data_IF_775585796120
#
_entry.id   IF_775585796120
#
_cell.length_a   1.000
_cell.length_b   1.000
_cell.length_c   1.000
_cell.angle_alpha   90.00
_cell.angle_beta   90.00
_cell.angle_gamma   90.00
#
_symmetry.space_group_name_H-M   'P 1'
#
loop_
_entity.id
_entity.type
_entity.pdbx_description
1 polymer ?
#
# COMPACT_ATOMS: atom_id res chain seq x y z
N UNK A 1 -12.02 -6.29 -20.11
CA UNK A 1 -10.80 -6.79 -19.88
C UNK A 1 -9.94 -6.79 -19.65
N UNK A 2 -9.50 -8.30 -20.30
CA UNK A 2 -8.45 -8.42 -20.89
C UNK A 2 -7.66 -7.59 -22.00
N UNK A 3 -8.72 -7.31 -22.48
CA UNK A 3 -8.15 -5.84 -23.71
C UNK A 3 -7.52 -4.72 -23.48
N UNK A 4 -8.63 -4.10 -21.98
CA UNK A 4 -7.76 -3.28 -21.53
C UNK A 4 -6.34 -3.23 -20.75
N UNK A 5 -6.05 -4.26 -20.34
CA UNK A 5 -4.65 -4.56 -19.35
C UNK A 5 -3.87 -5.10 -20.57
N UNK A 6 -4.23 -5.25 -21.96
CA UNK A 6 -3.07 -5.54 -22.84
C UNK A 6 -3.23 -3.83 -23.65
N UNK A 7 -3.69 -3.29 -24.10
CA UNK A 7 -3.84 -1.86 -23.93
C UNK A 7 -3.15 -1.20 -23.25
N UNK A 8 -3.20 -1.03 -21.69
CA UNK A 8 -2.23 -0.68 -20.55
C UNK A 8 -0.93 -0.78 -21.00
N UNK A 9 -0.63 -2.32 -20.53
CA UNK A 9 0.48 -2.17 -20.88
C UNK A 9 1.46 -2.45 -22.06
N UNK A 10 0.58 -2.05 -23.15
CA UNK A 10 0.90 -1.44 -24.56
C UNK A 10 1.57 -0.13 -24.33
N UNK A 11 0.82 1.00 -23.82
CA UNK A 11 0.63 2.59 -23.86
C UNK A 11 1.06 3.25 -22.76
N UNK A 12 1.30 3.14 -21.83
CA UNK A 12 1.70 3.36 -20.50
C UNK A 12 3.14 3.08 -20.81
N UNK A 13 3.18 3.94 -19.43
CA UNK A 13 4.95 3.88 -18.95
C UNK A 13 5.30 2.62 -18.32
N UNK A 14 6.98 1.57 -18.60
CA UNK A 14 6.84 1.10 -18.16
C UNK A 14 7.81 1.11 -16.63
N UNK A 15 7.07 0.75 -15.48
CA UNK A 15 7.33 0.74 -14.07
C UNK A 15 7.50 -1.04 -13.55
N UNK A 16 8.00 -1.03 -12.27
CA UNK A 16 8.69 -2.05 -12.17
C UNK A 16 7.33 -2.81 -11.32
N UNK A 17 6.57 -1.67 -10.52
CA UNK A 17 5.43 -1.85 -9.79
C UNK A 17 3.73 -2.20 -10.65
N UNK A 18 4.12 -1.86 -11.69
CA UNK A 18 2.96 -2.50 -12.81
C UNK A 18 2.35 -3.82 -12.18
N UNK A 19 1.38 -4.10 -12.15
CA UNK A 19 0.96 -5.76 -12.57
C UNK A 19 -0.75 -5.63 -13.49
N UNK A 20 -0.61 -6.47 -14.34
CA UNK A 20 -1.02 -6.00 -15.30
C UNK A 20 -1.36 -8.07 -15.67
N UNK A 21 -0.83 -8.87 -14.74
CA UNK A 21 -1.58 -10.27 -14.75
C UNK A 21 -2.60 -10.89 -14.11
N UNK A 22 -2.60 -12.38 -14.38
CA UNK A 22 -4.17 -12.89 -14.04
C UNK A 22 -4.49 -12.53 -12.38
N UNK A 23 -3.79 -12.40 -11.36
CA UNK A 23 -3.94 -11.90 -9.93
C UNK A 23 -4.57 -10.62 -9.97
N UNK A 24 -4.05 -9.78 -11.03
CA UNK A 24 -4.50 -8.16 -10.70
C UNK A 24 -6.18 -8.27 -11.22
N UNK A 25 -6.55 -9.24 -11.94
CA UNK A 25 -7.87 -9.41 -12.61
C UNK A 25 -8.72 -10.11 -11.91
N UNK A 26 -8.57 -11.06 -11.22
CA UNK A 26 -8.97 -11.64 -10.19
C UNK A 26 -9.38 -11.01 -9.17
N UNK A 27 -8.58 -9.74 -8.48
CA UNK A 27 -8.68 -9.19 -7.55
C UNK A 27 -9.26 -7.93 -7.93
N UNK A 28 -9.65 -7.13 -8.98
CA UNK A 28 -10.63 -6.63 -10.22
C UNK A 28 -12.34 -7.54 -9.73
N UNK A 29 -12.31 -8.58 -9.99
CA UNK A 29 -13.58 -9.36 -9.92
C UNK A 29 -14.09 -9.08 -8.89
N UNK A 30 -13.16 -9.85 -7.56
CA UNK A 30 -13.85 -10.32 -6.40
C UNK A 30 -14.43 -8.53 -6.04
N UNK A 31 -13.57 -7.51 -6.07
CA UNK A 31 -14.26 -6.16 -5.78
C UNK A 31 -15.33 -5.87 -6.53
N UNK A 32 -15.32 -6.24 -7.96
CA UNK A 32 -16.81 -5.93 -8.42
C UNK A 32 -17.92 -6.55 -8.19
N UNK A 33 -17.83 -7.60 -7.54
CA UNK A 33 -18.58 -8.81 -7.03
C UNK A 33 -18.91 -8.17 -5.54
N UNK A 34 -18.10 -7.63 -4.72
CA UNK A 34 -18.36 -6.85 -3.27
C UNK A 34 -18.90 -5.83 -3.34
N UNK A 35 -19.06 -4.67 -4.56
CA UNK A 35 -19.56 -3.60 -5.39
C UNK A 35 -21.14 -4.12 -5.80
N UNK A 36 -21.30 -5.00 -6.34
CA UNK A 36 -22.51 -5.37 -6.79
C UNK A 36 -23.12 -6.11 -5.37
N UNK A 37 -22.96 -6.93 -4.64
CA UNK A 37 -23.46 -7.00 -3.49
C UNK A 37 -24.10 -5.68 -2.48
N UNK A 38 -23.58 -4.98 -2.36
CA UNK A 38 -23.37 -3.66 -1.92
C UNK A 38 -24.05 -2.94 -2.35
N UNK A 39 -24.75 -2.97 -3.63
CA UNK A 39 -25.58 -2.13 -4.49
C UNK A 39 -26.19 -3.01 -5.71
N UNK A 40 -27.59 -3.61 -5.14
CA UNK A 40 -27.98 -4.75 -6.33
C UNK A 40 -28.08 -4.12 -7.97
N UNK A 41 -28.74 -2.72 -7.43
CA UNK A 41 -29.57 -1.75 -8.93
C UNK A 41 -28.23 -1.32 -9.64
N UNK A 42 -27.34 -1.32 -9.32
CA UNK A 42 -26.06 -0.82 -10.34
C UNK A 42 -26.24 -1.69 -11.18
N UNK A 43 -25.94 -1.05 -12.34
CA UNK A 43 -25.47 -1.90 -13.59
C UNK A 43 -24.21 -2.60 -13.50
N UNK A 44 -24.48 -3.76 -13.99
CA UNK A 44 -22.91 -4.65 -14.12
C UNK A 44 -21.85 -3.75 -14.97
N UNK A 45 -21.71 -2.77 -15.97
CA UNK A 45 -21.09 -2.25 -16.81
C UNK A 45 -20.47 -1.18 -15.74
N UNK A 46 -21.42 -0.68 -15.38
CA UNK A 46 -20.56 0.52 -14.37
C UNK A 46 -20.16 -0.08 -13.28
N UNK A 47 -20.29 -0.84 -12.52
CA UNK A 47 -19.64 -1.83 -11.50
C UNK A 47 -18.27 -2.12 -11.61
N UNK A 48 -18.52 -3.27 -12.90
CA UNK A 48 -17.15 -3.40 -13.81
C UNK A 48 -16.11 -2.09 -13.69
N UNK A 49 -16.24 -1.03 -14.87
CA UNK A 49 -15.62 0.02 -15.02
C UNK A 49 -15.15 0.59 -13.46
N UNK A 50 -16.28 0.79 -12.43
CA UNK A 50 -15.74 1.16 -11.33
C UNK A 50 -14.66 0.25 -10.90
N UNK A 51 -14.86 -0.75 -10.65
CA UNK A 51 -13.43 -2.01 -9.83
C UNK A 51 -12.26 -1.80 -10.57
N UNK A 52 -12.60 -1.69 -11.80
CA UNK A 52 -11.35 -1.91 -12.68
C UNK A 52 -10.62 -0.23 -12.39
N UNK A 53 -11.35 0.71 -12.38
CA UNK A 53 -10.24 1.91 -12.18
C UNK A 53 -10.03 2.13 -10.92
N UNK A 54 -10.89 1.81 -9.47
CA UNK A 54 -10.49 1.65 -8.51
C UNK A 54 -9.25 1.34 -7.63
N UNK A 55 -9.04 -0.33 -8.62
CA UNK A 55 -7.84 -1.19 -8.29
C UNK A 55 -6.79 -0.61 -8.14
N UNK A 56 -6.87 0.06 -9.88
CA UNK A 56 -5.69 0.23 -10.64
C UNK A 56 -5.01 1.93 -10.50
N UNK A 57 -5.56 2.90 -10.64
CA UNK A 57 -5.33 4.47 -10.62
C UNK A 57 -4.48 4.19 -8.97
N UNK A 58 -4.65 3.75 -8.00
CA UNK A 58 -3.50 3.68 -6.75
C UNK A 58 -2.41 3.28 -7.14
N UNK A 59 -1.52 2.86 -8.44
CA UNK A 59 -0.57 2.22 -8.84
C UNK A 59 0.18 3.05 -9.07
N UNK A 60 -0.57 3.85 -10.12
CA UNK A 60 -0.29 4.43 -11.37
C UNK A 60 0.45 5.92 -11.12
N UNK A 61 2.01 6.39 -11.79
CA UNK A 61 2.37 7.48 -11.90
C UNK A 61 1.28 8.57 -12.38
N UNK A 62 1.83 9.79 -11.99
CA UNK A 62 0.66 11.24 -12.14
C UNK A 62 0.11 11.11 -14.11
N UNK A 63 1.44 10.88 -14.85
CA UNK A 63 1.68 11.03 -16.22
C UNK A 63 0.47 9.86 -17.01
N UNK A 64 0.81 8.69 -16.21
CA UNK A 64 -0.25 7.60 -16.84
C UNK A 64 -1.58 7.42 -16.61
N UNK A 65 -2.30 8.19 -15.14
CA UNK A 65 -3.19 8.55 -15.14
C UNK A 65 -4.10 9.06 -16.14
N UNK A 66 -3.95 9.63 -16.92
CA UNK A 66 -5.08 10.37 -17.94
C UNK A 66 -4.89 9.33 -18.93
N UNK A 67 -4.13 8.85 -19.16
CA UNK A 67 -3.66 7.92 -20.43
C UNK A 67 -5.05 6.60 -19.96
N UNK A 68 -4.43 6.12 -18.66
CA UNK A 68 -5.53 4.75 -18.14
C UNK A 68 -6.75 5.41 -18.40
N UNK A 69 -7.18 6.50 -18.07
CA UNK A 69 -8.54 6.78 -17.63
C UNK A 69 -9.33 7.35 -19.00
N UNK A 70 -8.49 7.78 -19.97
CA UNK A 70 -8.64 7.27 -21.73
C UNK A 70 -9.75 6.35 -22.14
N UNK A 71 -8.32 5.01 -21.90
CA UNK A 71 -8.71 3.92 -22.27
C UNK A 71 -9.70 3.32 -21.87
N UNK A 72 -10.13 3.45 -20.25
CA UNK A 72 -11.40 3.25 -19.58
C UNK A 72 -12.60 3.68 -20.52
N UNK A 73 -12.25 5.05 -20.88
CA UNK A 73 -13.87 5.88 -21.39
C UNK A 73 -13.93 5.31 -23.04
N UNK A 74 -12.81 5.16 -23.73
CA UNK A 74 -12.98 4.60 -24.65
C UNK A 74 -13.74 2.70 -24.69
N UNK A 75 -13.19 2.31 -23.71
CA UNK A 75 -14.13 0.72 -23.82
C UNK A 75 -15.19 0.58 -22.84
N UNK A 76 -15.55 1.77 -22.09
CA UNK A 76 -16.95 2.16 -21.53
C UNK A 76 -17.51 3.63 -22.21
N UNK A 77 -17.50 3.90 -23.55
CA UNK A 77 -18.45 5.06 -23.65
C UNK A 77 -19.59 5.40 -23.37
N UNK A 78 -20.09 6.32 -23.14
CA UNK A 78 -21.14 7.14 -22.37
C UNK A 78 -21.30 6.74 -21.11
N UNK A 79 -20.68 6.06 -20.16
CA UNK A 79 -20.84 5.53 -18.54
C UNK A 79 -20.61 6.79 -17.51
N UNK A 80 -20.83 7.13 -16.71
CA UNK A 80 -20.26 7.62 -15.98
C UNK A 80 -20.22 7.21 -14.87
N UNK A 81 -18.85 7.62 -13.81
CA UNK A 81 -18.89 6.11 -12.47
C UNK A 81 -18.22 7.59 -11.93
N UNK A 82 -18.66 8.16 -10.93
CA UNK A 82 -18.99 8.72 -10.06
C UNK A 82 -18.00 8.50 -9.31
N UNK A 83 -17.00 8.79 -8.47
CA UNK A 83 -16.08 8.18 -7.14
C UNK A 83 -17.14 8.14 -6.07
N UNK A 84 -16.99 6.80 -4.98
CA UNK A 84 -17.46 6.85 -4.26
C UNK A 84 -16.53 7.60 -2.83
N UNK A 85 -17.50 8.27 -2.47
CA UNK A 85 -17.23 9.16 -1.75
C UNK A 85 -17.19 8.55 0.03
N UNK A 86 -16.56 8.47 0.66
CA UNK A 86 -16.30 7.90 2.64
C UNK A 86 -16.50 9.60 3.38
N UNK A 87 -17.44 10.12 3.31
CA UNK A 87 -17.68 11.03 4.01
C UNK A 87 -17.30 11.30 5.56
N UNK A 88 -17.67 10.22 6.27
CA UNK A 88 -17.53 10.17 7.27
C UNK A 88 -15.49 9.42 7.65
N UNK A 89 -15.26 9.11 6.70
CA UNK A 89 -13.92 8.60 7.12
C UNK A 89 -12.80 9.66 6.36
N UNK A 90 -13.27 10.40 5.17
CA UNK A 90 -12.45 11.54 5.06
C UNK A 90 -12.54 12.84 5.47
N UNK A 91 -13.90 12.88 6.89
CA UNK A 91 -13.42 14.18 8.08
C UNK A 91 -12.77 13.08 9.07
N UNK A 92 -12.58 11.61 9.61
CA UNK A 92 -11.42 11.39 10.36
C UNK A 92 -10.43 11.47 9.89
N UNK A 93 -10.02 11.27 8.75
CA UNK A 93 -8.50 11.17 7.94
C UNK A 93 -8.24 12.58 8.26
N UNK A 94 -9.13 13.45 7.95
CA UNK A 94 -8.27 15.35 8.06
C UNK A 94 -8.37 15.64 9.51
N UNK A 95 -9.14 15.20 10.12
CA UNK A 95 -9.23 15.54 11.55
C UNK A 95 -8.01 14.93 12.34
N UNK A 96 -8.01 13.91 11.94
CA UNK A 96 -6.61 12.94 12.20
C UNK A 96 -5.23 13.76 11.96
N UNK A 97 -4.78 14.06 10.96
CA UNK A 97 -3.74 14.74 9.91
C UNK A 97 -4.28 15.97 11.13
N UNK A 98 -5.00 17.14 11.15
CA UNK A 98 -4.64 18.23 11.96
C UNK A 98 -4.14 18.38 13.47
N UNK A 99 -4.93 17.26 14.10
CA UNK A 99 -4.64 16.64 15.57
C UNK A 99 -2.79 16.48 15.44
N UNK A 100 -2.50 16.21 14.54
CA UNK A 100 -0.80 15.30 14.28
C UNK A 100 0.19 16.55 13.76
N UNK A 101 -0.85 17.77 13.54
CA UNK A 101 -0.25 19.01 13.00
C UNK A 101 0.59 19.15 11.91
N UNK A 102 -0.14 18.19 10.72
CA UNK A 102 0.17 18.35 9.21
C UNK A 102 -0.64 19.20 8.30
N UNK A 103 -0.04 20.15 7.55
CA UNK A 103 -0.88 20.40 6.97
C UNK A 103 -1.52 20.24 5.82
N UNK A 104 -2.83 19.84 5.85
CA UNK A 104 -4.02 19.84 4.52
C UNK A 104 -3.52 20.47 3.38
N UNK A 105 -3.07 19.70 2.12
CA UNK A 105 -2.78 20.02 1.24
C UNK A 105 -3.83 20.34 0.35
N UNK A 106 -3.80 21.33 -0.78
CA UNK A 106 -5.19 21.71 -2.13
C UNK A 106 -5.39 20.77 -2.61
N UNK A 107 -6.57 20.52 -2.95
CA UNK A 107 -7.06 18.92 -3.69
C UNK A 107 -7.19 17.91 -2.76
N UNK A 108 -6.85 17.81 -1.68
CA UNK A 108 -7.01 16.58 -1.07
C UNK A 108 -6.17 15.57 -1.32
N UNK A 109 -5.03 15.55 -2.02
CA UNK A 109 -4.50 14.37 -2.72
C UNK A 109 -3.73 13.29 -1.22
N UNK A 110 -3.77 13.81 -0.43
CA UNK A 110 -2.95 12.92 0.74
C UNK A 110 -4.34 12.13 1.49
N UNK A 111 -5.53 12.75 1.47
CA UNK A 111 -7.20 12.31 2.05
C UNK A 111 -7.19 10.96 1.02
N UNK A 112 -6.80 11.60 -0.32
CA UNK A 112 -7.09 10.38 -1.47
C UNK A 112 -6.25 8.80 -1.14
N UNK A 113 -5.06 9.42 -0.74
CA UNK A 113 -4.10 8.44 -0.84
C UNK A 113 -4.53 7.60 0.35
N UNK A 114 -5.05 8.03 1.31
CA UNK A 114 -5.02 7.25 3.02
C UNK A 114 -6.52 6.37 2.10
N UNK A 115 -7.25 6.72 1.53
CA UNK A 115 -8.52 6.36 1.22
C UNK A 115 -8.22 5.20 0.50
N UNK A 116 -7.45 5.79 -0.54
CA UNK A 116 -6.43 4.32 -1.58
C UNK A 116 -5.97 3.06 -0.89
N UNK A 117 -5.42 3.48 -0.13
CA UNK A 117 -4.77 2.68 1.14
C UNK A 117 -5.32 1.86 1.36
N UNK A 118 -6.51 2.58 2.41
CA UNK A 118 -7.43 1.78 3.00
C UNK A 118 -8.47 0.57 2.23
N UNK A 119 -8.40 0.82 0.70
CA UNK A 119 -9.79 -0.15 -0.30
C UNK A 119 -8.38 -0.92 -0.55
N UNK A 120 -7.46 -0.61 -0.79
CA UNK A 120 -6.21 -1.54 -0.92
C UNK A 120 -6.00 -2.48 -0.32
N UNK A 121 -6.24 -2.49 1.42
CA UNK A 121 -6.06 -3.03 2.72
C UNK A 121 -7.58 -4.16 2.49
N UNK A 122 -8.24 -3.43 1.59
CA UNK A 122 -9.49 -4.69 1.83
C UNK A 122 -9.69 -5.93 1.19
N UNK A 123 -8.83 -5.37 0.19
CA UNK A 123 -8.94 -6.35 -0.62
C UNK A 123 -7.58 -7.51 -1.02
N UNK A 124 -6.56 -6.90 -0.04
CA UNK A 124 -5.38 -7.59 0.23
C UNK A 124 -4.75 -7.38 1.25
N UNK A 125 -4.32 -8.26 2.16
CA UNK A 125 -3.94 -8.24 3.39
C UNK A 125 -2.55 -7.84 3.37
N UNK A 126 -1.77 -7.98 1.90
CA UNK A 126 -0.80 -7.65 2.09
C UNK A 126 -0.10 -6.21 0.83
N UNK A 127 -0.10 -4.89 1.38
CA UNK A 127 0.31 -3.92 0.84
C UNK A 127 1.41 -3.14 0.69
N UNK A 128 1.72 -2.94 -0.35
CA UNK A 128 3.24 -2.33 -0.33
C UNK A 128 2.56 -0.11 -0.80
N UNK A 129 3.43 0.50 -0.35
CA UNK A 129 3.47 2.06 -0.72
C UNK A 129 4.91 2.59 -1.13
N UNK A 130 4.41 2.37 -2.16
CA UNK A 130 6.30 2.64 -2.92
C UNK A 130 5.81 4.16 -3.36
N UNK A 131 7.53 4.82 -3.37
CA UNK A 131 7.93 6.29 -3.68
C UNK A 131 8.47 6.12 -2.95
N UNK A 132 9.38 7.69 -3.86
CA UNK A 132 10.77 7.96 -3.18
C UNK A 132 10.71 8.99 -2.05
N UNK A 133 12.11 8.93 -1.38
CA UNK A 133 11.74 9.50 0.36
C UNK A 133 10.83 11.09 -0.43
N UNK A 134 10.49 11.70 1.26
CA UNK A 134 9.75 12.66 0.99
C UNK A 134 8.27 13.00 0.06
N UNK A 135 8.07 11.59 -0.33
CA UNK A 135 6.58 11.71 -0.46
C UNK A 135 5.51 11.15 0.85
N UNK A 136 5.70 11.22 1.72
CA UNK A 136 5.15 11.17 3.01
C UNK A 136 4.16 10.11 2.84
N UNK A 137 4.97 8.71 2.62
CA UNK A 137 4.61 7.68 2.69
C UNK A 137 4.18 6.97 4.33
N UNK A 138 5.08 7.47 5.36
CA UNK A 138 4.98 7.04 6.78
C UNK A 138 3.72 8.40 7.04
N UNK A 139 3.57 8.91 6.83
CA UNK A 139 2.39 10.16 6.99
C UNK A 139 0.90 9.22 6.58
N UNK A 140 0.86 8.81 5.53
CA UNK A 140 -0.42 8.07 5.00
C UNK A 140 -0.78 6.83 5.49
N UNK A 141 0.54 5.86 6.20
CA UNK A 141 0.23 4.67 6.45
C UNK A 141 -0.26 4.86 8.36
N UNK A 142 0.53 5.96 8.73
CA UNK A 142 0.55 6.20 10.20
C UNK A 142 -1.23 6.80 10.36
N UNK A 143 -1.44 7.80 9.38
CA UNK A 143 -2.79 8.46 9.58
C UNK A 143 -3.58 7.35 9.38
N UNK A 144 -3.56 6.39 8.45
CA UNK A 144 -4.80 5.42 8.38
C UNK A 144 -4.96 4.51 9.29
N UNK A 145 -3.74 4.10 10.35
CA UNK A 145 -3.32 2.88 11.49
C UNK A 145 -4.38 4.22 12.99
N UNK A 146 -4.05 5.35 12.40
CA UNK A 146 -4.24 5.93 13.73
C UNK A 146 -3.59 5.70 14.98
N UNK A 147 -3.79 6.06 16.17
CA UNK A 147 -2.88 6.50 17.41
C UNK A 147 -3.43 4.44 18.26
N UNK A 148 -4.44 4.21 18.16
CA UNK A 148 -5.03 2.74 18.73
C UNK A 148 -4.33 1.68 18.37
N UNK A 149 -3.53 1.92 17.42
CA UNK A 149 -3.12 0.44 16.51
C UNK A 149 -2.26 -0.37 17.01
N UNK A 150 -1.66 -0.89 17.28
CA UNK A 150 -0.60 -1.75 17.45
C UNK A 150 0.78 -2.17 15.95
N UNK A 151 1.49 -1.20 15.65
CA UNK A 151 2.00 -1.33 14.34
C UNK A 151 3.66 -2.05 14.97
N UNK A 152 3.95 -2.85 14.72
CA UNK A 152 5.10 -3.28 14.38
C UNK A 152 6.36 -3.01 13.54
N UNK A 153 6.81 -2.53 13.17
CA UNK A 153 8.04 -1.59 12.41
C UNK A 153 9.22 -3.01 12.64
N UNK A 154 9.95 -2.41 11.17
CA UNK A 154 10.44 -3.95 11.20
C UNK A 154 11.69 -3.49 10.18
N UNK A 155 12.87 -3.14 10.27
CA UNK A 155 13.73 -3.50 8.96
C UNK A 155 14.44 -4.36 8.53
N UNK A 156 14.07 -5.30 7.59
CA UNK A 156 14.55 -6.80 7.24
C UNK A 156 16.04 -6.36 6.64
N UNK A 157 16.29 -5.36 6.20
CA UNK A 157 17.65 -5.22 6.51
C UNK A 157 19.01 -4.99 7.20
N UNK A 158 18.66 -4.70 8.09
CA UNK A 158 18.94 -4.44 9.61
C UNK A 158 19.77 -5.68 9.94
N UNK A 159 19.31 -7.24 9.77
CA UNK A 159 19.11 -8.06 10.32
C UNK A 159 19.79 -9.09 9.22
N UNK A 160 19.95 -10.43 9.12
CA UNK A 160 20.63 -11.24 8.52
C UNK A 160 19.27 -12.50 8.79
N UNK A 161 18.84 -12.71 7.38
CA UNK A 161 17.77 -13.96 7.27
C UNK A 161 17.47 -14.50 8.23
N UNK A 162 18.82 -15.24 8.77
CA UNK A 162 18.54 -16.42 9.80
C UNK A 162 18.18 -15.58 11.20
N UNK A 163 18.38 -14.49 11.60
CA UNK A 163 18.04 -13.57 12.52
C UNK A 163 16.61 -13.16 12.82
N UNK A 164 15.83 -12.95 11.65
CA UNK A 164 14.75 -12.53 10.78
C UNK A 164 13.66 -13.75 11.40
N UNK A 165 14.12 -15.17 9.86
CA UNK A 165 13.48 -16.36 9.98
C UNK A 165 13.45 -17.32 11.45
N UNK A 166 14.72 -17.52 11.53
CA UNK A 166 15.24 -18.63 12.48
C UNK A 166 16.17 -19.37 12.11
N UNK A 167 17.18 -20.08 12.40
CA UNK A 167 17.96 -21.04 12.32
C UNK A 167 17.69 -22.24 12.82
N UNK A 168 17.75 -23.14 12.26
CA UNK A 168 18.14 -24.89 12.80
C UNK A 168 19.76 -25.17 12.88
N UNK A 169 20.43 -25.07 14.23
CA UNK A 169 21.80 -25.42 14.19
C UNK A 169 21.97 -26.91 13.92
N UNK A 170 22.44 -27.09 12.32
CA UNK A 170 23.12 -28.53 12.16
C UNK A 170 23.82 -29.39 13.14
N UNK A 171 24.40 -28.90 13.87
CA UNK A 171 25.22 -30.06 14.96
C UNK A 171 23.93 -30.22 15.93
N UNK A 172 23.12 -29.67 16.58
CA UNK A 172 22.66 -29.62 18.32
C UNK A 172 20.85 -30.04 17.42
N UNK A 173 20.92 -29.78 16.17
CA UNK A 173 19.39 -29.86 15.67
C UNK A 173 18.94 -28.73 16.61
N UNK A 174 18.60 -28.15 17.45
CA UNK A 174 17.85 -27.12 18.02
C UNK A 174 16.89 -25.64 17.28
N UNK A 175 16.12 -25.29 17.72
CA UNK A 175 15.60 -24.25 16.54
C UNK A 175 15.81 -23.17 17.50
N UNK A 176 16.17 -22.27 16.49
CA UNK A 176 16.05 -20.45 17.27
C UNK A 176 15.36 -19.99 16.60
N UNK A 177 14.21 -19.57 17.22
CA UNK A 177 13.09 -18.50 16.15
C UNK A 177 13.70 -17.09 16.13
N UNK A 178 13.59 -16.74 14.81
CA UNK A 178 13.54 -15.43 14.40
C UNK A 178 13.16 -13.84 14.55
N UNK A 179 12.82 -13.26 14.73
CA UNK A 179 12.50 -11.82 15.87
C UNK A 179 10.98 -12.24 14.27
N UNK A 180 10.96 -12.30 12.91
CA UNK A 180 10.00 -12.40 12.67
C UNK A 180 8.71 -13.59 12.90
N UNK A 181 9.02 -14.55 13.06
CA UNK A 181 8.40 -16.21 13.68
C UNK A 181 7.96 -15.39 15.20
N UNK A 182 8.34 -14.37 16.06
CA UNK A 182 8.44 -14.62 17.48
C UNK A 182 6.84 -13.06 17.10
N UNK A 183 7.60 -12.24 16.15
CA UNK A 183 6.14 -10.96 16.09
C UNK A 183 5.33 -11.71 15.37
N UNK A 184 5.31 -12.62 14.48
CA UNK A 184 3.88 -13.59 14.20
C UNK A 184 3.17 -14.39 15.01
N UNK A 185 3.96 -14.83 16.24
CA UNK A 185 2.84 -15.01 16.77
C UNK A 185 2.18 -14.43 18.22
N UNK A 186 2.63 -12.91 18.43
CA UNK A 186 2.49 -11.91 19.30
C UNK A 186 1.50 -11.27 18.93
N UNK A 187 1.76 -10.79 17.97
CA UNK A 187 0.94 -9.47 17.02
C UNK A 187 -0.70 -9.88 16.37
N UNK A 188 -0.91 -8.61 17.20
CA UNK A 188 -2.65 -8.38 17.41
C UNK A 188 -3.25 -7.39 15.57
N UNK A 189 -2.33 -7.24 15.21
CA UNK A 189 -2.31 -5.93 14.27
C UNK A 189 -1.76 -5.93 12.78
N UNK A 190 -0.93 -5.00 12.82
CA UNK A 190 0.14 -4.55 11.78
C UNK A 190 1.45 -4.57 12.03
N UNK A 191 1.78 -5.82 10.91
CA UNK A 191 3.68 -5.42 10.47
C UNK A 191 3.90 -4.58 9.57
N UNK A 192 4.85 -3.84 10.04
CA UNK A 192 5.10 -2.76 8.59
C UNK A 192 7.09 -2.91 8.53
N UNK A 193 7.18 -3.69 7.24
CA UNK A 193 8.33 -3.35 6.82
C UNK A 193 9.10 -2.01 6.46
N UNK A 194 10.01 -1.54 7.03
CA UNK A 194 10.41 -0.25 6.93
C UNK A 194 11.37 -0.17 6.27
N UNK A 195 12.00 -0.50 4.45
CA UNK A 195 13.27 -0.97 4.18
C UNK A 195 13.64 -1.31 2.48
N UNK A 196 14.18 -1.97 2.02
CA UNK A 196 14.17 -1.95 0.63
C UNK A 196 14.07 -3.37 0.21
N UNK A 197 13.35 -4.11 -0.28
CA UNK A 197 12.99 -5.27 -0.88
C UNK A 197 14.02 -6.05 -1.73
N UNK A 198 14.65 -7.28 -1.16
CA UNK A 198 15.48 -7.70 -1.77
C UNK A 198 14.89 -9.26 -1.88
N UNK A 199 15.36 -10.00 -3.11
CA UNK A 199 14.78 -11.56 -3.08
C UNK A 199 15.22 -12.28 -2.10
N UNK A 200 16.36 -12.08 -1.45
CA UNK A 200 16.71 -13.24 -0.37
C UNK A 200 15.83 -13.82 0.76
N UNK A 201 15.13 -12.46 1.36
CA UNK A 201 14.25 -12.39 2.69
C UNK A 201 12.82 -12.28 2.16
N UNK A 202 12.48 -11.43 0.81
CA UNK A 202 11.29 -11.83 0.40
C UNK A 202 10.73 -12.78 0.04
N UNK A 203 11.77 -13.67 -0.76
CA UNK A 203 10.66 -14.97 -0.98
C UNK A 203 10.12 -15.62 0.08
N UNK A 204 10.77 -16.07 1.08
CA UNK A 204 10.01 -16.79 2.23
C UNK A 204 8.52 -16.27 2.36
N UNK A 205 8.41 -14.84 2.77
CA UNK A 205 7.20 -14.19 2.50
C UNK A 205 6.18 -14.61 1.48
N UNK A 206 6.96 -15.24 0.38
CA UNK A 206 5.92 -15.15 -0.54
C UNK A 206 4.43 -16.49 -0.60
N UNK A 207 4.36 -17.41 0.55
CA UNK A 207 3.53 -18.01 1.00
C UNK A 207 2.48 -17.57 2.02
N UNK A 208 3.08 -16.48 2.57
CA UNK A 208 2.39 -15.41 3.50
C UNK A 208 1.64 -14.33 2.53
N UNK A 209 2.23 -13.73 1.68
CA UNK A 209 1.67 -12.98 0.94
C UNK A 209 0.30 -13.38 -0.17
N UNK A 210 0.47 -15.00 -0.38
CA UNK A 210 -0.49 -15.49 -1.23
C UNK A 210 -2.20 -16.01 -0.60
N UNK A 211 -3.10 -16.19 -1.00
CA UNK A 211 -4.11 -16.10 0.16
C UNK A 211 -4.32 -17.45 0.99
N UNK A 212 -3.33 -18.17 1.26
CA UNK A 212 -3.18 -19.46 2.34
C UNK A 212 -3.03 -18.48 3.68
N UNK A 213 -1.73 -17.52 3.09
CA UNK A 213 -1.64 -16.69 4.58
C UNK A 213 -0.85 -17.42 5.24
N UNK A 214 0.39 -17.94 4.98
CA UNK A 214 1.24 -19.52 5.76
C UNK A 214 2.65 -19.09 5.85
N UNK A 215 3.19 -18.63 6.80
CA UNK A 215 4.18 -18.59 6.93
C UNK A 215 5.05 -19.88 7.25
N UNK A 216 5.59 -20.32 6.37
CA UNK A 216 6.58 -21.99 5.88
C UNK A 216 8.02 -21.50 6.27
N UNK A 217 8.38 -22.26 7.83
CA UNK A 217 10.21 -21.67 8.82
C UNK A 217 10.35 -23.24 7.89
N UNK A 218 12.17 -23.27 8.35
CA UNK A 218 13.14 -23.97 7.71
C UNK A 218 12.81 -25.46 8.46
N UNK A 219 12.37 -25.19 10.16
CA UNK A 219 12.07 -26.43 10.59
C UNK A 219 10.81 -27.35 9.84
N UNK A 220 10.09 -26.78 8.87
CA UNK A 220 8.73 -27.22 8.52
C UNK A 220 7.48 -26.43 9.56
N UNK A 221 7.22 -26.07 10.20
CA UNK A 221 6.58 -24.95 11.24
C UNK A 221 5.81 -24.37 9.83
N UNK A 222 4.81 -24.08 10.47
CA UNK A 222 3.42 -23.64 9.53
C UNK A 222 2.49 -22.50 10.31
N UNK A 223 3.06 -21.41 10.33
CA UNK A 223 2.47 -20.47 10.95
C UNK A 223 1.36 -19.83 10.35
N UNK A 224 0.29 -19.57 10.66
CA UNK A 224 -0.96 -18.77 9.85
C UNK A 224 -1.07 -17.10 10.35
N UNK A 225 -1.08 -16.46 9.58
CA UNK A 225 -1.48 -14.73 9.79
C UNK A 225 -2.46 -15.52 10.20
N UNK A 226 -3.19 -13.97 10.92
CA UNK A 226 -4.52 -14.29 11.48
C UNK A 226 -5.55 -13.08 10.74
N UNK A 227 -6.72 -13.19 10.09
CA UNK A 227 -7.56 -12.63 9.59
C UNK A 227 -7.39 -11.07 9.47
N UNK A 228 -7.57 -10.68 11.03
CA UNK A 228 -7.42 -9.11 11.19
C UNK A 228 -5.75 -8.51 11.19
N UNK A 229 -5.16 -9.54 11.01
CA UNK A 229 -3.66 -9.06 10.44
C UNK A 229 -3.03 -8.62 9.11
N UNK A 230 -2.61 -7.70 9.06
CA UNK A 230 -2.43 -7.33 7.63
C UNK A 230 -0.65 -6.64 7.68
N UNK A 231 0.14 -6.85 6.40
CA UNK A 231 1.69 -6.82 6.29
C UNK A 231 1.87 -5.49 5.30
N UNK A 232 2.59 -4.23 6.11
CA UNK A 232 2.32 -2.81 5.08
C UNK A 232 3.80 -3.25 4.99
N UNK A 233 4.24 -2.92 3.94
CA UNK A 233 5.63 -2.55 2.85
C UNK A 233 5.71 -0.47 2.52
N UNK A 234 6.99 -0.21 3.30
CA UNK A 234 7.17 1.12 3.16
C UNK A 234 8.64 1.20 2.04
N UNK A 235 8.29 1.29 1.33
CA UNK A 235 9.69 0.95 -0.09
C UNK A 235 9.69 1.95 -0.74
N UNK A 236 10.82 2.21 -1.22
CA UNK A 236 11.61 2.95 -2.39
C UNK A 236 10.92 3.30 -3.41
N UNK A 237 11.54 1.99 -4.16
CA UNK A 237 11.25 1.20 -5.49
C UNK A 237 11.31 -0.26 -4.98
N UNK A 238 10.90 -0.90 -6.22
CA UNK A 238 11.15 -2.63 -6.69
C UNK A 238 11.81 -2.95 -8.18
N UNK A 239 12.98 -2.24 -8.40
CA UNK A 239 13.56 -2.97 -9.41
C UNK A 239 14.25 -3.95 -9.27
N UNK A 240 14.19 -4.06 -7.74
CA UNK A 240 15.04 -5.66 -7.41
C UNK A 240 13.99 -6.85 -7.35
N UNK A 241 12.22 -6.67 -6.92
CA UNK A 241 11.65 -7.25 -6.78
C UNK A 241 10.86 -8.13 -6.99
N UNK A 242 11.11 -9.39 -7.64
CA UNK A 242 10.49 -10.28 -8.57
C UNK A 242 9.16 -10.06 -8.83
N UNK A 243 8.55 -10.25 -10.13
CA UNK A 243 6.83 -9.64 -10.51
C UNK A 243 5.89 -11.03 -9.67
N UNK A 244 6.53 -12.09 -9.29
CA UNK A 244 5.55 -12.99 -8.54
C UNK A 244 5.12 -11.90 -7.29
N UNK A 245 6.54 -11.63 -6.66
CA UNK A 245 6.12 -10.87 -5.56
C UNK A 245 5.36 -9.59 -5.49
N UNK A 246 5.73 -8.63 -6.65
CA UNK A 246 4.60 -7.69 -6.87
C UNK A 246 3.57 -8.02 -7.59
N UNK A 247 3.19 -9.31 -7.85
CA UNK A 247 1.64 -9.65 -8.02
C UNK A 247 0.93 -9.96 -7.02
N UNK A 248 1.47 -10.34 -5.60
CA UNK A 248 0.92 -10.70 -4.59
C UNK A 248 0.53 -9.55 -3.85
N UNK A 249 0.87 -8.42 -4.22
CA UNK A 249 1.19 -7.20 -2.70
C UNK A 249 0.03 -5.65 -3.77
N UNK A 250 -0.99 -6.10 -3.09
CA UNK A 250 -1.49 -4.22 -3.08
C UNK A 250 -0.59 -3.21 -3.23
N UNK A 251 -0.66 -2.43 -4.18
CA UNK A 251 0.33 -1.17 -4.69
C UNK A 251 -0.31 -0.03 -4.53
N UNK A 252 0.16 0.96 -4.06
CA UNK A 252 -0.06 2.36 -3.54
C UNK A 252 0.81 3.15 -3.69
N UNK A 253 0.97 4.05 -5.06
CA UNK A 253 2.13 5.16 -5.30
C UNK A 253 1.62 5.72 -4.91
N UNK A 254 2.59 6.71 -4.60
CA UNK A 254 3.02 7.71 -3.39
C UNK A 254 4.09 9.13 -4.24
N UNK A 255 3.21 9.75 -5.14
CA UNK A 255 4.73 10.46 -6.05
C UNK A 255 5.05 12.22 -5.09
N UNK A 256 6.16 12.46 -4.75
CA UNK A 256 6.36 13.52 -4.09
C UNK A 256 6.39 14.75 -4.82
N UNK A 257 6.27 14.67 -6.23
CA UNK A 257 5.39 15.86 -6.73
C UNK A 257 4.41 16.37 -6.25
N UNK A 258 3.51 15.42 -5.38
CA UNK A 258 1.88 15.34 -5.30
C UNK A 258 2.31 16.42 -3.49
N UNK A 259 3.39 16.24 -2.77
CA UNK A 259 4.10 16.66 -1.80
C UNK A 259 4.98 17.49 -1.90
N UNK A 260 4.95 19.16 -2.71
CA UNK A 260 5.83 20.09 -2.98
C UNK A 260 6.46 20.80 -1.85
N UNK A 261 7.40 21.53 -1.63
CA UNK A 261 7.89 21.85 -0.26
C UNK A 261 7.22 22.67 0.48
N UNK A 262 6.14 22.99 0.20
CA UNK A 262 5.15 24.24 0.98
C UNK A 262 4.79 23.71 2.00
N UNK A 263 3.90 22.50 2.52
CA UNK A 263 3.79 21.70 3.37
C UNK A 263 5.00 21.82 4.60
N UNK A 264 5.71 21.04 4.47
CA UNK A 264 7.04 21.05 5.00
C UNK A 264 7.74 22.38 5.57
N UNK A 265 8.06 23.38 4.65
CA UNK A 265 8.10 24.93 5.17
C UNK A 265 6.90 25.55 6.05
N UNK A 266 5.50 24.93 6.02
CA UNK A 266 4.15 25.44 6.73
C UNK A 266 4.58 24.66 8.13
N UNK A 267 4.89 23.31 8.39
CA UNK A 267 4.76 22.58 9.32
C UNK A 267 5.91 23.12 10.19
N UNK A 268 7.08 23.11 10.21
CA UNK A 268 8.42 23.92 10.13
C UNK A 268 8.38 25.06 11.02
N UNK A 269 7.76 26.39 10.38
CA UNK A 269 7.00 27.31 10.76
C UNK A 269 6.27 27.35 12.21
N UNK A 270 5.08 26.56 11.92
CA UNK A 270 4.12 25.83 13.04
C UNK A 270 4.70 25.52 14.42
N UNK A 271 5.89 24.46 13.91
CA UNK A 271 6.31 23.70 15.05
C UNK A 271 7.65 24.52 15.92
N UNK A 272 7.89 25.95 15.26
CA UNK A 272 8.86 26.60 15.84
C UNK A 272 8.31 27.30 17.21
N UNK A 273 9.03 27.52 18.59
CA UNK A 273 8.90 27.81 19.90
C UNK A 273 9.16 29.39 19.85
N UNK A 274 8.27 29.74 20.43
CA UNK A 274 7.73 31.43 20.36
C UNK A 274 9.17 32.55 20.02
N UNK A 275 10.41 31.60 21.07
CA UNK A 275 11.73 32.41 21.37
C UNK A 275 12.30 32.69 20.21
N UNK A 276 12.19 32.47 18.94
CA UNK A 276 12.74 33.05 17.53
C UNK A 276 12.22 33.54 16.74
N UNK A 277 11.70 35.06 17.19
CA UNK A 277 10.73 35.79 16.69
C UNK A 277 11.56 36.96 16.21
N UNK A 278 13.11 37.10 16.84
CA UNK A 278 13.73 38.35 16.42
C UNK A 278 14.62 37.49 15.63
N UNK A 279 15.46 38.36 14.80
CA UNK A 279 16.42 38.67 13.86
C UNK A 279 16.05 37.34 12.40
N UNK A 280 15.05 37.73 11.62
CA UNK A 280 15.20 38.06 10.32
C UNK A 280 15.22 39.32 9.78
N UNK A 281 16.29 40.35 10.15
CA UNK A 281 16.51 41.63 9.39
C UNK A 281 16.84 41.51 7.91
N UNK A 282 15.73 42.24 7.15
CA UNK A 282 16.13 42.71 5.86
C UNK A 282 17.42 41.76 5.16
#
# INVERSE_FOLDING_TARGET
MTVLYKLAREQLSKQAHYDFGLRALKSVLVMAGELKRGSPHLNEDVVLMRALRDMNLPKFVFEDVPLFLGLILDLFPGLDCPRVRYPDFNDAVENTLQDNKYVLLPNQVRVDKVVQMYETMMTRHTTMVVGPTGGGKSVVISTLLGLLTKLYPLNPKAMSVIELYGILDPDTRDWTDGILSNIFRDINRYILFDGDVDALWVENMNSVMDDNKLLTLANGERIRLQNHCALLFEVGDLQYASPATVSRCGMVFVDPKNLRYTPYWQRWLENRPLKVKCLIIL
#
